data_IF_127911816543
#
_entry.id   IF_127911816543
#
_cell.length_a   1.000
_cell.length_b   1.000
_cell.length_c   1.000
_cell.angle_alpha   90.00
_cell.angle_beta   90.00
_cell.angle_gamma   90.00
#
_symmetry.space_group_name_H-M   'P 1'
#
loop_
_entity.id
_entity.type
_entity.pdbx_description
1 polymer ?
#
# COMPACT_ATOMS: atom_id res chain seq x y z
N UNK A 1 -54.69 51.47 -25.92
CA UNK A 1 -54.40 52.92 -25.19
C UNK A 1 -52.85 52.67 -24.61
N UNK A 2 -52.34 53.30 -25.85
CA UNK A 2 -51.64 54.62 -25.86
C UNK A 2 -50.60 54.91 -24.81
N UNK A 3 -49.29 55.16 -24.38
CA UNK A 3 -49.26 56.38 -25.12
C UNK A 3 -47.65 56.55 -24.99
N UNK A 4 -46.82 56.75 -26.64
CA UNK A 4 -45.58 56.88 -26.35
C UNK A 4 -45.15 58.29 -25.54
N UNK A 5 -44.13 58.49 -25.28
CA UNK A 5 -43.75 59.93 -25.26
C UNK A 5 -41.70 59.83 -25.67
N UNK A 6 -41.74 60.35 -26.95
CA UNK A 6 -39.89 61.10 -27.03
C UNK A 6 -40.04 62.20 -26.48
N UNK A 7 -38.50 62.38 -25.93
CA UNK A 7 -37.92 63.91 -25.88
C UNK A 7 -36.61 63.51 -26.14
N UNK A 8 -36.00 64.87 -26.82
CA UNK A 8 -35.00 64.89 -27.82
C UNK A 8 -33.46 65.14 -26.62
N UNK A 9 -32.70 65.15 -28.02
CA UNK A 9 -31.43 65.36 -27.49
C UNK A 9 -30.97 67.16 -27.50
N UNK A 10 -30.00 67.00 -26.78
CA UNK A 10 -29.12 68.35 -26.61
C UNK A 10 -27.34 67.52 -26.45
N UNK A 11 -27.37 67.91 -27.40
CA UNK A 11 -25.44 68.34 -27.53
C UNK A 11 -24.88 69.65 -26.77
N UNK A 12 -23.40 69.15 -26.66
CA UNK A 12 -22.69 70.24 -25.84
C UNK A 12 -21.17 69.47 -26.34
N UNK A 13 -20.73 70.63 -27.24
CA UNK A 13 -19.15 70.09 -27.58
C UNK A 13 -18.42 70.29 -26.50
N UNK A 14 -17.54 69.93 -26.17
CA UNK A 14 -16.28 70.61 -25.70
C UNK A 14 -15.01 69.98 -25.65
N UNK A 15 -13.86 70.66 -26.14
CA UNK A 15 -12.65 70.82 -26.62
C UNK A 15 -12.07 69.34 -25.96
N UNK A 16 -10.78 68.53 -27.01
CA UNK A 16 -9.70 68.00 -26.37
C UNK A 16 -8.67 68.23 -26.07
N UNK A 17 -8.32 67.84 -24.61
CA UNK A 17 -6.85 68.61 -24.90
C UNK A 17 -6.21 66.74 -24.46
N UNK A 18 -5.09 66.87 -25.65
CA UNK A 18 -4.10 65.85 -25.42
C UNK A 18 -3.06 65.87 -24.88
N UNK A 19 -3.46 65.53 -23.74
CA UNK A 19 -2.06 64.78 -22.96
C UNK A 19 -1.06 63.38 -23.15
N UNK A 20 -0.07 63.71 -24.25
CA UNK A 20 0.57 62.30 -24.19
C UNK A 20 0.88 61.54 -22.98
N UNK A 21 0.32 60.95 -22.12
CA UNK A 21 1.08 60.26 -21.29
C UNK A 21 2.20 59.33 -21.47
N UNK A 22 3.38 58.71 -21.39
CA UNK A 22 3.91 57.80 -21.50
C UNK A 22 3.58 56.67 -20.71
N UNK A 23 3.22 55.65 -21.46
CA UNK A 23 2.84 54.64 -20.43
C UNK A 23 4.13 53.80 -21.10
N UNK A 24 4.84 53.56 -19.65
CA UNK A 24 5.84 52.83 -19.37
C UNK A 24 5.63 51.02 -19.57
N UNK A 25 5.82 50.22 -19.91
CA UNK A 25 5.36 48.79 -20.27
C UNK A 25 5.50 47.88 -18.60
N UNK A 26 4.15 47.65 -18.34
CA UNK A 26 4.17 46.77 -16.88
C UNK A 26 4.50 45.33 -17.55
N UNK A 27 5.77 45.22 -16.93
CA UNK A 27 6.22 43.84 -17.37
C UNK A 27 5.49 42.65 -16.28
N UNK A 28 4.25 42.25 -17.03
CA UNK A 28 3.92 41.12 -16.65
C UNK A 28 4.91 39.77 -16.41
N UNK A 29 5.12 39.75 -14.72
CA UNK A 29 5.88 38.90 -14.99
C UNK A 29 5.47 37.17 -14.82
N UNK A 30 6.08 36.40 -16.05
CA UNK A 30 5.64 35.34 -16.18
C UNK A 30 5.14 34.44 -15.00
N UNK A 31 4.66 33.47 -14.83
CA UNK A 31 4.35 32.64 -13.47
C UNK A 31 5.61 31.87 -13.40
N UNK A 32 6.59 31.55 -12.86
CA UNK A 32 7.83 31.05 -12.49
C UNK A 32 7.05 29.55 -12.61
N UNK A 33 7.48 29.00 -14.07
CA UNK A 33 7.20 27.45 -14.23
C UNK A 33 7.98 26.80 -12.90
N UNK A 34 7.47 26.45 -12.51
CA UNK A 34 7.85 25.32 -11.06
C UNK A 34 8.10 23.58 -12.26
N UNK A 35 9.46 24.00 -12.56
CA UNK A 35 9.86 22.52 -13.49
C UNK A 35 9.73 21.64 -12.16
N UNK A 36 9.61 20.32 -12.23
CA UNK A 36 9.72 19.51 -10.87
C UNK A 36 11.26 19.10 -10.41
N UNK A 37 11.40 19.25 -9.49
CA UNK A 37 12.34 19.13 -9.07
C UNK A 37 13.02 17.79 -9.08
N UNK A 38 13.42 17.81 -9.30
CA UNK A 38 14.57 16.40 -9.64
C UNK A 38 14.44 15.61 -8.26
N UNK A 39 13.81 14.50 -8.02
CA UNK A 39 13.90 14.01 -7.07
C UNK A 39 15.21 13.78 -6.60
N UNK A 40 15.12 13.95 -5.31
CA UNK A 40 16.46 14.03 -4.86
C UNK A 40 16.42 12.50 -4.37
N UNK A 41 17.81 11.85 -4.99
CA UNK A 41 18.64 10.66 -4.10
C UNK A 41 17.81 10.31 -2.71
N UNK A 42 17.03 9.56 -2.44
CA UNK A 42 17.42 9.19 -0.88
C UNK A 42 18.60 8.03 -0.81
N UNK A 43 19.06 8.87 0.78
CA UNK A 43 20.44 8.13 1.07
C UNK A 43 20.33 6.71 1.65
N UNK A 44 18.90 6.66 2.49
CA UNK A 44 19.37 5.51 3.52
C UNK A 44 19.37 4.08 2.51
N UNK A 45 19.83 2.94 3.15
CA UNK A 45 19.94 2.04 2.55
C UNK A 45 19.35 1.00 3.15
N UNK A 46 19.16 1.24 5.02
CA UNK A 46 18.06 0.43 5.86
C UNK A 46 17.56 1.86 6.45
N UNK A 47 16.37 1.55 6.68
CA UNK A 47 15.13 2.26 7.75
C UNK A 47 14.25 1.42 8.25
N UNK A 48 14.07 1.99 9.32
CA UNK A 48 12.52 1.20 9.91
C UNK A 48 11.93 1.99 10.99
N UNK A 49 10.48 1.58 11.29
CA UNK A 49 9.93 2.28 12.38
C UNK A 49 9.19 1.21 13.60
N UNK A 50 9.14 0.87 14.16
CA UNK A 50 8.72 -0.18 14.98
C UNK A 50 8.02 0.57 16.36
N UNK A 51 6.81 0.31 16.29
CA UNK A 51 5.84 0.49 17.46
C UNK A 51 6.45 -0.30 18.55
N UNK A 52 6.17 0.23 19.61
CA UNK A 52 6.63 -1.02 21.32
C UNK A 52 5.94 -0.35 21.97
N UNK A 53 5.61 -1.92 22.89
CA UNK A 53 4.17 -2.05 24.03
C UNK A 53 4.10 -1.00 24.42
N UNK A 54 5.57 0.04 24.76
CA UNK A 54 4.56 1.36 26.28
C UNK A 54 4.70 2.18 25.55
N UNK A 55 4.23 2.40 23.98
CA UNK A 55 3.68 3.05 23.70
C UNK A 55 4.92 4.43 22.83
N UNK A 56 6.14 3.55 23.06
CA UNK A 56 7.47 4.68 22.51
C UNK A 56 7.61 3.89 20.89
N UNK A 57 8.21 4.59 20.05
CA UNK A 57 8.95 4.01 18.71
C UNK A 57 10.27 3.90 18.99
N UNK A 58 10.69 2.85 17.96
CA UNK A 58 11.76 2.40 17.60
C UNK A 58 12.33 2.52 16.14
N UNK A 59 13.37 3.42 16.08
CA UNK A 59 14.20 4.37 14.92
C UNK A 59 14.95 3.76 14.23
N UNK A 60 15.20 3.04 13.55
CA UNK A 60 16.52 3.08 13.00
C UNK A 60 16.81 3.46 11.35
N UNK A 61 18.13 3.58 11.02
CA UNK A 61 18.39 3.61 10.09
C UNK A 61 20.21 2.95 9.68
N UNK A 62 20.42 3.85 8.63
CA UNK A 62 21.76 3.57 7.68
C UNK A 62 22.02 4.30 6.79
N UNK A 63 22.19 5.73 6.51
CA UNK A 63 22.97 6.24 5.55
C UNK A 63 24.25 6.76 5.13
N UNK A 64 24.50 5.59 4.25
CA UNK A 64 26.41 6.15 4.02
C UNK A 64 26.35 7.32 3.48
N UNK A 65 27.39 8.33 3.70
CA UNK A 65 28.04 9.40 2.93
C UNK A 65 27.39 10.56 4.11
N UNK A 66 26.49 10.36 5.24
CA UNK A 66 25.64 11.76 5.97
C UNK A 66 26.41 10.92 7.27
N UNK A 67 26.85 12.40 7.73
CA UNK A 67 27.63 12.30 9.06
C UNK A 67 26.47 12.74 10.41
N UNK A 68 25.43 13.40 10.04
CA UNK A 68 23.96 13.60 10.48
C UNK A 68 22.87 13.43 9.79
N UNK A 69 21.90 12.60 10.63
CA UNK A 69 20.41 12.55 10.60
C UNK A 69 19.67 12.80 11.36
N UNK A 70 18.37 13.82 11.55
CA UNK A 70 17.74 14.35 12.31
C UNK A 70 16.24 13.39 11.93
N UNK A 71 15.84 12.77 12.81
CA UNK A 71 14.30 12.54 12.84
C UNK A 71 13.43 13.44 13.52
N UNK A 72 12.54 13.31 12.97
CA UNK A 72 11.13 14.18 13.13
C UNK A 72 10.02 13.76 12.71
N UNK A 73 9.38 14.15 14.07
CA UNK A 73 7.71 13.63 14.30
C UNK A 73 6.88 15.00 14.50
N UNK A 74 5.80 14.94 13.95
CA UNK A 74 4.55 15.88 14.77
C UNK A 74 5.48 17.73 13.97
N UNK A 75 6.10 17.37 12.94
CA UNK A 75 6.65 18.71 12.59
C UNK A 75 8.12 19.30 13.53
N UNK A 76 8.51 18.53 14.61
CA UNK A 76 9.68 18.50 15.68
C UNK A 76 10.43 17.74 15.07
N UNK A 77 12.25 18.00 15.36
CA UNK A 77 13.36 16.72 15.67
C UNK A 77 13.38 16.66 16.73
N UNK A 78 12.74 15.52 17.06
CA UNK A 78 12.68 14.48 18.19
C UNK A 78 13.82 13.94 18.50
N UNK A 79 14.75 13.24 17.58
CA UNK A 79 16.07 12.42 17.83
C UNK A 79 16.94 13.08 16.65
N UNK A 80 18.30 12.72 16.44
CA UNK A 80 19.40 12.81 15.95
C UNK A 80 20.54 11.64 15.89
N UNK A 81 21.30 11.91 15.36
CA UNK A 81 22.39 10.70 15.03
C UNK A 81 23.20 10.46 13.73
N UNK A 82 24.16 9.76 13.89
CA UNK A 82 25.29 9.93 12.48
C UNK A 82 24.15 9.39 11.27
N UNK A 83 25.83 8.46 10.41
CA UNK A 83 25.06 7.47 9.30
C UNK A 83 24.24 6.31 9.73
N UNK A 84 24.78 6.04 10.69
CA UNK A 84 24.19 5.25 11.31
C UNK A 84 23.63 5.13 13.00
N UNK A 85 21.78 5.11 12.70
CA UNK A 85 21.46 4.93 14.26
C UNK A 85 19.91 4.52 14.87
N UNK A 86 19.74 3.99 15.62
CA UNK A 86 18.90 3.52 16.26
C UNK A 86 18.47 4.49 17.11
N UNK A 87 17.23 5.15 17.64
CA UNK A 87 16.98 5.65 18.72
C UNK A 87 15.20 5.35 19.34
N UNK A 88 14.84 5.11 20.32
CA UNK A 88 13.69 5.18 21.14
C UNK A 88 13.18 6.35 21.49
N UNK A 89 11.60 6.71 20.85
CA UNK A 89 11.01 8.20 20.51
C UNK A 89 10.20 7.80 21.78
N UNK A 90 10.37 8.59 22.89
CA UNK A 90 8.56 8.50 23.87
C UNK A 90 7.79 9.81 23.86
N UNK A 91 6.72 9.45 24.60
CA UNK A 91 6.02 10.89 24.43
C UNK A 91 4.85 11.71 23.47
N UNK A 92 4.98 11.01 22.26
CA UNK A 92 4.27 11.31 21.11
C UNK A 92 2.87 11.17 21.13
N UNK A 93 1.71 12.56 20.90
CA UNK A 93 0.55 12.27 21.06
C UNK A 93 0.40 11.13 20.64
N UNK A 94 -1.03 10.82 20.98
CA UNK A 94 -2.13 9.68 20.15
C UNK A 94 -2.30 9.99 19.14
N UNK A 95 -2.05 9.02 17.85
CA UNK A 95 -2.59 9.78 16.25
C UNK A 95 -2.73 8.11 16.14
N UNK A 96 -3.83 7.80 14.89
CA UNK A 96 -4.20 6.97 14.08
C UNK A 96 -2.85 6.21 13.48
N UNK A 97 -1.69 7.11 13.47
CA UNK A 97 -0.54 6.57 12.40
C UNK A 97 0.57 7.81 12.81
N UNK A 98 1.64 7.33 13.77
CA UNK A 98 2.95 8.39 14.27
C UNK A 98 3.88 8.31 12.68
N UNK A 99 3.75 9.23 12.39
CA UNK A 99 4.77 9.36 11.05
C UNK A 99 6.31 10.15 11.40
N UNK A 100 7.07 9.51 11.28
CA UNK A 100 8.40 10.08 11.30
C UNK A 100 8.88 10.32 9.96
N UNK A 101 9.99 11.62 9.90
CA UNK A 101 10.61 11.96 8.46
C UNK A 101 12.44 12.10 9.12
N UNK A 102 12.83 11.24 8.07
CA UNK A 102 14.23 11.06 8.34
C UNK A 102 14.75 12.08 7.20
N UNK A 103 15.68 12.91 7.94
CA UNK A 103 16.51 14.15 7.26
C UNK A 103 17.76 14.00 7.73
N UNK A 104 18.22 13.81 6.13
CA UNK A 104 19.67 13.20 6.03
C UNK A 104 20.48 14.87 5.80
N UNK A 105 21.59 14.64 5.97
CA UNK A 105 22.52 15.78 5.63
C UNK A 105 22.48 16.30 4.32
N UNK A 106 22.62 15.36 3.53
CA UNK A 106 22.29 15.59 2.21
C UNK A 106 21.64 14.10 1.29
N UNK A 107 21.59 14.76 0.53
CA UNK A 107 19.81 13.82 -0.29
C UNK A 107 18.42 13.91 0.19
N UNK A 108 17.44 13.15 -0.45
CA UNK A 108 15.99 12.96 -0.22
C UNK A 108 15.77 12.37 0.79
N UNK A 109 14.83 13.44 1.79
CA UNK A 109 14.07 12.73 3.35
C UNK A 109 13.54 11.55 3.21
N UNK A 110 13.32 10.57 3.70
CA UNK A 110 12.33 8.96 4.11
C UNK A 110 11.40 9.90 4.43
N UNK A 111 10.34 9.53 4.55
CA UNK A 111 8.47 9.17 5.53
C UNK A 111 8.79 8.22 5.67
N UNK A 112 8.73 7.54 6.87
CA UNK A 112 8.09 6.26 8.22
C UNK A 112 7.38 6.05 8.84
N UNK A 113 6.87 5.16 8.71
CA UNK A 113 6.00 4.60 9.83
C UNK A 113 5.49 2.97 10.62
N UNK A 114 5.28 2.67 11.39
CA UNK A 114 5.22 1.11 11.44
C UNK A 114 4.55 1.19 10.55
N UNK A 115 4.61 -0.52 9.86
CA UNK A 115 3.68 -1.03 8.71
C UNK A 115 2.72 -1.54 9.62
N UNK A 116 3.02 -2.10 10.47
CA UNK A 116 1.70 -2.21 11.13
C UNK A 116 0.49 -1.65 11.45
N UNK A 117 -1.05 -1.67 11.58
CA UNK A 117 -1.55 -0.45 12.08
C UNK A 117 -3.02 -1.54 12.61
N UNK A 118 -2.58 -0.83 13.67
CA UNK A 118 -3.92 -1.66 15.07
C UNK A 118 -4.95 -1.55 14.80
N UNK A 119 -5.87 -2.29 14.43
CA UNK A 119 -7.04 -2.47 14.46
C UNK A 119 -8.10 -3.57 15.41
N UNK A 120 -9.22 -2.86 16.05
CA UNK A 120 -9.89 -4.60 16.55
C UNK A 120 -10.09 -5.60 16.09
N UNK A 121 -10.42 -5.25 14.79
CA UNK A 121 -11.28 -6.16 14.25
C UNK A 121 -10.15 -6.78 13.02
N UNK A 122 -9.26 -6.46 12.84
CA UNK A 122 -8.31 -7.13 12.33
C UNK A 122 -7.12 -7.94 12.72
N UNK A 123 -5.75 -8.78 12.65
CA UNK A 123 -4.52 -8.67 13.40
C UNK A 123 -3.55 -8.54 12.11
N UNK A 124 -3.93 -8.48 11.09
CA UNK A 124 -3.26 -8.49 9.88
C UNK A 124 -3.12 -7.14 8.98
N UNK A 125 -3.76 -5.97 9.27
CA UNK A 125 -3.91 -5.26 8.38
C UNK A 125 -2.58 -4.13 8.82
N UNK A 126 -1.99 -4.03 7.56
CA UNK A 126 -0.67 -3.14 6.94
C UNK A 126 -0.50 -2.37 5.99
N UNK A 127 0.77 -1.83 6.15
CA UNK A 127 0.68 -0.72 4.61
C UNK A 127 2.24 -1.94 4.29
N UNK A 128 1.38 -1.54 2.84
CA UNK A 128 2.63 -2.55 1.98
C UNK A 128 3.72 -1.43 1.44
N UNK A 129 4.01 -0.48 1.55
CA UNK A 129 5.15 0.11 1.50
C UNK A 129 6.28 0.22 2.58
N UNK A 130 7.31 0.86 2.80
CA UNK A 130 8.72 1.22 3.45
C UNK A 130 9.24 0.34 3.15
N UNK A 131 9.51 -0.35 2.18
CA UNK A 131 10.63 -1.26 1.44
C UNK A 131 11.45 -0.58 0.35
N UNK A 132 12.71 -0.51 0.14
CA UNK A 132 13.50 -0.32 -0.33
C UNK A 132 14.02 -1.23 -1.86
N UNK A 133 13.86 -0.71 -2.64
CA UNK A 133 13.91 -1.52 -4.31
C UNK A 133 15.74 -1.68 -4.20
N UNK A 134 15.80 -2.35 -5.01
CA UNK A 134 17.57 -2.68 -5.48
C UNK A 134 18.10 -1.57 -6.27
N UNK A 135 17.32 -0.58 -7.04
CA UNK A 135 17.98 0.67 -7.82
C UNK A 135 18.12 1.36 -6.58
N UNK A 136 17.50 1.40 -4.91
CA UNK A 136 17.75 2.50 -4.25
C UNK A 136 16.34 3.23 -3.74
N UNK A 137 15.43 3.31 -5.02
CA UNK A 137 14.32 4.16 -4.10
C UNK A 137 13.48 3.07 -3.16
N UNK A 138 12.30 3.80 -2.81
CA UNK A 138 11.51 3.27 -1.50
C UNK A 138 10.28 3.42 -1.75
N UNK A 139 9.48 2.48 -1.21
CA UNK A 139 8.24 2.21 -1.88
C UNK A 139 7.54 2.70 -0.84
N UNK A 140 6.53 3.98 -1.63
CA UNK A 140 5.97 4.81 -0.55
C UNK A 140 4.89 4.14 0.10
N UNK A 141 5.23 4.67 1.38
CA UNK A 141 4.04 4.29 2.36
C UNK A 141 2.95 5.20 2.62
N UNK A 142 1.60 4.92 3.34
CA UNK A 142 0.47 5.41 3.04
C UNK A 142 -0.33 5.49 1.89
N UNK A 143 0.00 4.70 0.92
CA UNK A 143 -0.85 4.46 -0.76
C UNK A 143 -1.55 3.16 -0.78
N UNK A 144 -0.78 1.96 -0.47
CA UNK A 144 -1.55 0.85 -0.34
C UNK A 144 -1.73 -0.21 0.78
N UNK A 145 -2.41 -0.93 1.30
CA UNK A 145 -2.48 -1.32 2.64
C UNK A 145 -2.78 -2.86 1.93
N UNK A 146 -2.98 -4.05 3.27
CA UNK A 146 -3.32 -5.40 3.19
C UNK A 146 -3.84 -5.78 4.29
N UNK A 147 -4.68 -6.60 4.77
CA UNK A 147 -5.06 -6.97 6.09
C UNK A 147 -5.95 -8.42 5.82
N UNK A 148 -6.36 -9.18 6.73
CA UNK A 148 -7.18 -10.01 7.09
C UNK A 148 -8.51 -9.29 6.48
N UNK A 149 -9.89 -10.46 6.92
CA UNK A 149 -11.30 -10.13 6.41
C UNK A 149 -11.74 -8.59 7.53
N UNK A 150 -12.61 -7.87 6.85
CA UNK A 150 -13.23 -6.98 7.43
C UNK A 150 -14.41 -7.02 8.39
N UNK A 151 -15.01 -8.30 8.24
CA UNK A 151 -16.43 -8.37 9.01
C UNK A 151 -16.75 -7.67 10.52
N UNK A 152 -14.97 -7.92 11.30
CA UNK A 152 -15.05 -7.59 12.75
C UNK A 152 -14.76 -6.17 13.00
N UNK A 153 -14.72 -5.45 11.69
CA UNK A 153 -14.95 -3.83 11.99
C UNK A 153 -15.35 -3.75 13.23
N UNK A 154 -14.48 -2.72 13.75
CA UNK A 154 -15.61 -1.61 15.03
C UNK A 154 -16.06 -0.65 13.90
N UNK A 155 -17.26 0.20 14.44
CA UNK A 155 -17.11 1.54 14.52
C UNK A 155 -16.21 2.56 14.60
N UNK A 156 -14.67 2.33 15.53
CA UNK A 156 -13.73 3.01 15.75
C UNK A 156 -13.04 2.62 14.62
N UNK A 157 -12.68 1.58 13.97
CA UNK A 157 -11.53 1.16 13.22
C UNK A 157 -12.34 1.64 11.84
N UNK A 158 -13.65 1.57 11.44
CA UNK A 158 -14.38 2.31 10.49
C UNK A 158 -13.70 4.09 9.88
N UNK A 159 -14.02 4.93 11.01
CA UNK A 159 -13.42 5.54 11.15
C UNK A 159 -12.31 5.98 11.13
N UNK A 160 -11.10 5.05 11.23
CA UNK A 160 -9.86 5.20 11.22
C UNK A 160 -9.32 4.90 9.97
N UNK A 161 -9.91 3.81 9.38
CA UNK A 161 -9.93 3.47 8.15
C UNK A 161 -10.15 4.99 7.23
N UNK A 162 -11.27 5.13 7.89
CA UNK A 162 -11.36 7.24 7.05
C UNK A 162 -10.43 7.92 6.46
N UNK A 163 -10.06 8.04 8.33
CA UNK A 163 -8.90 8.76 8.04
C UNK A 163 -7.41 8.24 7.83
N UNK A 164 -7.31 7.28 7.60
CA UNK A 164 -6.11 6.70 7.25
C UNK A 164 -6.65 6.77 5.17
N UNK A 165 -7.68 7.35 4.76
CA UNK A 165 -7.93 7.98 3.30
C UNK A 165 -8.02 6.24 2.51
N UNK A 166 -8.97 5.15 2.87
CA UNK A 166 -9.03 4.26 2.21
C UNK A 166 -10.13 4.27 1.37
N UNK A 167 -9.71 4.05 -0.01
CA UNK A 167 -10.85 4.41 -1.02
C UNK A 167 -11.03 3.86 -1.99
N UNK A 168 -10.61 2.51 -1.89
CA UNK A 168 -10.54 1.37 -2.69
C UNK A 168 -10.35 -0.20 -1.56
N UNK A 169 -11.11 -0.81 -1.76
CA UNK A 169 -11.47 -2.12 -1.40
C UNK A 169 -11.45 -3.14 -2.46
N UNK A 170 -10.02 -4.46 -2.02
CA UNK A 170 -10.23 -5.13 -3.43
C UNK A 170 -10.32 -6.46 -2.76
N UNK A 171 -11.64 -6.83 -2.30
CA UNK A 171 -11.71 -8.41 -2.17
C UNK A 171 -11.39 -9.61 -3.13
N UNK A 172 -10.55 -10.62 -2.60
CA UNK A 172 -10.22 -11.49 -2.88
C UNK A 172 -10.91 -12.71 -2.70
N UNK A 173 -11.30 -12.82 -2.08
CA UNK A 173 -12.70 -14.07 -1.41
C UNK A 173 -13.88 -14.64 -2.75
N UNK A 174 -13.97 -15.60 -2.48
CA UNK A 174 -15.26 -16.39 -3.38
C UNK A 174 -15.79 -15.54 -2.49
N UNK A 175 -17.41 -15.99 -3.44
CA UNK A 175 -18.78 -15.61 -3.39
C UNK A 175 -18.90 -16.38 -2.02
N UNK A 176 -19.04 -17.68 -1.33
CA UNK A 176 -19.14 -17.95 -0.52
C UNK A 176 -18.77 -17.49 0.68
N UNK A 177 -17.67 -16.85 1.05
CA UNK A 177 -16.66 -16.32 1.88
C UNK A 177 -17.40 -15.23 2.26
N UNK A 178 -17.51 -13.96 1.28
CA UNK A 178 -18.13 -13.11 1.36
C UNK A 178 -19.36 -13.15 1.65
N UNK A 179 -20.43 -14.45 1.58
CA UNK A 179 -21.74 -14.36 1.71
C UNK A 179 -21.48 -14.94 3.83
N UNK A 180 -20.92 -15.46 3.99
CA UNK A 180 -20.43 -15.69 5.47
C UNK A 180 -20.00 -14.84 5.95
N UNK A 181 -19.36 -14.28 5.30
CA UNK A 181 -18.63 -12.68 6.41
C UNK A 181 -18.52 -12.00 5.60
N UNK A 182 -19.28 -10.79 5.09
CA UNK A 182 -19.75 -10.15 4.78
C UNK A 182 -18.86 -8.64 5.78
N UNK A 183 -18.07 -7.87 4.60
CA UNK A 183 -16.84 -6.90 5.23
C UNK A 183 -17.99 -5.44 5.40
N UNK A 184 -17.28 -4.91 6.55
CA UNK A 184 -17.62 -3.92 6.75
C UNK A 184 -16.94 -2.51 6.38
N UNK A 185 -17.56 -1.86 5.57
CA UNK A 185 -16.53 -0.83 5.23
C UNK A 185 -17.18 0.87 5.30
N UNK A 186 -16.48 1.61 5.32
CA UNK A 186 -16.41 3.06 5.42
C UNK A 186 -17.39 3.58 4.24
N UNK A 187 -18.11 4.64 4.58
CA UNK A 187 -19.01 4.68 3.55
C UNK A 187 -18.40 5.51 2.55
N UNK A 188 -18.46 5.64 1.32
CA UNK A 188 -17.35 5.71 0.03
C UNK A 188 -16.47 5.15 -0.51
N UNK A 189 -15.96 4.52 0.63
CA UNK A 189 -15.46 3.48 -0.06
C UNK A 189 -15.64 2.50 -1.27
N UNK A 190 -15.33 2.24 -2.59
CA UNK A 190 -15.35 1.36 -3.29
C UNK A 190 -15.04 0.03 -3.37
N UNK A 191 -16.44 -0.58 -3.14
CA UNK A 191 -15.68 -2.07 -3.07
C UNK A 191 -15.54 -3.10 -4.81
N UNK A 192 -14.68 -3.44 -4.73
CA UNK A 192 -14.04 -3.93 -5.74
C UNK A 192 -14.26 -5.67 -5.90
N UNK A 193 -15.16 -6.74 -6.27
CA UNK A 193 -14.57 -8.05 -5.90
C UNK A 193 -13.89 -8.94 -6.86
N UNK A 194 -12.68 -9.30 -6.60
CA UNK A 194 -11.57 -9.81 -7.44
C UNK A 194 -11.12 -11.05 -6.64
N UNK A 195 -12.56 -12.22 -7.17
CA UNK A 195 -12.18 -13.44 -6.83
C UNK A 195 -11.06 -14.07 -7.31
N UNK A 196 -10.16 -14.55 -6.51
CA UNK A 196 -8.84 -15.30 -6.61
C UNK A 196 -9.10 -16.45 -6.99
N UNK A 197 -9.42 -18.16 -6.51
CA UNK A 197 -9.61 -18.92 -5.77
C UNK A 197 -11.12 -19.43 -7.59
N UNK A 198 -11.89 -18.58 -7.51
CA UNK A 198 -13.24 -18.75 -8.47
C UNK A 198 -14.17 -19.56 -8.06
N UNK A 199 -15.65 -19.59 -8.06
CA UNK A 199 -16.53 -19.82 -7.38
C UNK A 199 -17.01 -21.75 -7.78
N UNK A 200 -15.86 -22.56 -8.98
CA UNK A 200 -16.30 -23.26 -9.31
C UNK A 200 -15.18 -24.56 -9.45
N UNK A 201 -14.11 -23.94 -8.35
CA UNK A 201 -13.13 -24.37 -7.55
C UNK A 201 -13.34 -25.35 -7.39
N UNK A 202 -12.92 -27.36 -7.17
CA UNK A 202 -13.42 -28.46 -6.59
C UNK A 202 -13.28 -28.13 -5.35
N UNK A 203 -14.13 -28.67 -4.65
CA UNK A 203 -14.04 -28.58 -2.89
C UNK A 203 -13.01 -29.66 -2.47
N UNK A 204 -11.77 -29.09 -1.92
CA UNK A 204 -10.47 -29.71 -1.70
C UNK A 204 -11.02 -30.41 -0.50
N UNK A 205 -10.74 -32.13 -0.54
CA UNK A 205 -10.68 -32.59 0.13
C UNK A 205 -10.01 -32.14 1.74
N UNK A 206 -10.29 -32.52 2.55
CA UNK A 206 -9.58 -32.03 3.82
C UNK A 206 -8.64 -32.79 4.50
N UNK A 207 -7.50 -32.45 4.52
CA UNK A 207 -6.03 -33.03 4.85
C UNK A 207 -5.94 -33.74 5.87
N UNK A 208 -5.79 -35.20 6.19
CA UNK A 208 -5.48 -35.91 7.05
C UNK A 208 -4.04 -36.00 7.86
N UNK A 209 -3.35 -35.34 7.27
CA UNK A 209 -1.87 -35.27 7.48
C UNK A 209 -1.42 -33.87 7.52
N UNK A 210 -0.25 -33.70 8.39
CA UNK A 210 0.07 -32.21 7.86
C UNK A 210 0.45 -31.95 6.33
N UNK A 211 1.59 -33.17 6.47
CA UNK A 211 2.18 -33.31 4.40
C UNK A 211 1.45 -32.84 3.55
N UNK A 212 -0.09 -33.48 3.70
CA UNK A 212 -1.32 -33.41 3.09
C UNK A 212 -1.56 -31.94 3.28
N UNK A 213 -1.93 -31.35 4.03
CA UNK A 213 -1.82 -29.47 4.30
C UNK A 213 -0.71 -29.36 3.87
N UNK A 214 0.48 -29.04 4.13
CA UNK A 214 1.33 -28.58 3.47
C UNK A 214 1.28 -28.82 1.65
N UNK A 215 0.95 -29.73 1.26
CA UNK A 215 0.96 -29.80 -0.22
C UNK A 215 -0.14 -29.05 -0.80
N UNK A 216 -1.35 -29.13 -0.12
CA UNK A 216 -2.18 -28.31 -0.21
C UNK A 216 -2.38 -26.66 -0.26
N UNK A 217 -1.61 -26.28 0.15
CA UNK A 217 -1.12 -24.81 0.25
C UNK A 217 0.13 -24.81 -0.90
N UNK A 218 0.81 -25.50 -1.04
CA UNK A 218 1.90 -25.31 -2.56
C UNK A 218 0.71 -25.47 -3.87
N UNK A 219 0.27 -26.49 -3.66
CA UNK A 219 -0.81 -26.38 -5.01
C UNK A 219 -1.64 -25.51 -4.97
N UNK A 220 -2.11 -24.83 -3.85
CA UNK A 220 -2.71 -23.68 -3.84
C UNK A 220 -2.66 -22.01 -4.03
N UNK A 221 -0.76 -21.45 -4.15
CA UNK A 221 0.19 -21.23 -4.33
C UNK A 221 0.07 -21.12 -6.08
N UNK A 222 0.24 -22.06 -6.07
CA UNK A 222 0.43 -22.62 -7.91
C UNK A 222 -0.62 -21.87 -8.80
N UNK A 223 -1.83 -22.65 -8.22
CA UNK A 223 -3.00 -22.03 -8.51
C UNK A 223 -3.69 -20.68 -8.59
N UNK A 224 -3.04 -20.08 -7.28
CA UNK A 224 -3.11 -18.62 -7.10
C UNK A 224 -2.16 -17.45 -8.24
N UNK A 225 -1.49 -18.39 -9.21
CA UNK A 225 -0.36 -17.64 -10.08
C UNK A 225 -0.92 -17.85 -11.40
N UNK A 226 -1.03 -19.33 -11.75
CA UNK A 226 -1.37 -19.74 -12.97
C UNK A 226 -3.25 -20.17 -13.55
N UNK A 227 -3.91 -20.08 -12.23
CA UNK A 227 -5.40 -19.99 -12.85
C UNK A 227 -6.28 -19.05 -13.66
N UNK A 228 -7.31 -18.93 -13.91
CA UNK A 228 -7.51 -18.28 -14.78
C UNK A 228 -8.48 -17.09 -14.33
N UNK A 229 -9.30 -17.42 -13.05
CA UNK A 229 -9.83 -16.60 -12.25
C UNK A 229 -8.54 -15.97 -11.50
N UNK A 230 -7.24 -16.02 -11.04
CA UNK A 230 -6.48 -15.75 -10.54
C UNK A 230 -6.11 -14.66 -10.98
N UNK A 231 -5.86 -15.16 -12.38
CA UNK A 231 -5.04 -13.48 -13.53
C UNK A 231 -6.07 -13.05 -13.72
N UNK A 232 -7.32 -13.18 -14.27
CA UNK A 232 -8.83 -11.96 -13.59
C UNK A 232 -8.45 -11.18 -12.79
N UNK A 233 -8.25 -11.61 -11.47
CA UNK A 233 -8.59 -11.51 -10.02
C UNK A 233 -7.14 -10.17 -10.05
N UNK A 234 -6.34 -10.86 -10.17
CA UNK A 234 -4.75 -9.98 -9.74
C UNK A 234 -5.02 -8.62 -11.20
N UNK A 235 -5.28 -8.80 -12.05
CA UNK A 235 -5.28 -7.81 -13.47
C UNK A 235 -6.26 -6.99 -13.17
N UNK A 236 -7.48 -7.01 -12.41
CA UNK A 236 -8.17 -6.36 -12.10
C UNK A 236 -7.65 -5.12 -10.75
N UNK A 237 -7.07 -6.13 -9.97
CA UNK A 237 -5.67 -5.17 -8.30
C UNK A 237 -5.25 -4.08 -9.23
N UNK A 238 -4.41 -5.06 -10.00
CA UNK A 238 -3.11 -4.38 -10.56
C UNK A 238 -3.47 -3.10 -11.24
N UNK A 239 -4.28 -3.35 -12.44
CA UNK A 239 -5.09 -2.08 -12.98
C UNK A 239 -5.83 -1.05 -12.35
N UNK A 240 -5.95 -1.46 -11.40
CA UNK A 240 -6.37 -0.56 -10.18
C UNK A 240 -5.53 0.25 -9.98
N UNK A 241 -4.89 -0.34 -8.96
CA UNK A 241 -3.29 0.47 -8.63
C UNK A 241 -2.36 1.16 -9.22
N UNK A 242 -2.69 0.81 -10.82
CA UNK A 242 -1.53 1.47 -11.32
C UNK A 242 -2.51 2.95 -12.22
N UNK A 243 -3.58 2.96 -11.79
CA UNK A 243 -4.12 4.21 -12.05
C UNK A 243 -4.63 4.91 -10.88
N UNK A 244 -4.45 4.54 -10.20
CA UNK A 244 -5.01 5.32 -8.63
C UNK A 244 -4.28 4.21 -7.21
N UNK A 245 -3.30 4.71 -6.66
CA UNK A 245 -3.01 3.57 -5.63
C UNK A 245 -3.30 4.50 -4.38
N UNK A 246 -3.56 5.37 -4.27
CA UNK A 246 -3.76 6.42 -3.03
C UNK A 246 -4.77 5.60 -2.35
N UNK A 247 -4.99 4.92 -1.25
CA UNK A 247 -6.15 4.56 0.07
C UNK A 247 -6.33 3.34 -0.78
N UNK A 248 -5.50 2.38 -1.43
CA UNK A 248 -6.12 1.16 -2.27
C UNK A 248 -5.72 0.05 -0.78
N UNK A 249 -6.73 -0.99 -0.48
CA UNK A 249 -6.72 -2.10 0.33
C UNK A 249 -6.98 -3.25 -0.35
N UNK A 250 -6.56 -4.56 -0.45
CA UNK A 250 -6.97 -5.70 -0.62
C UNK A 250 -7.00 -6.55 0.19
N UNK A 251 -7.29 -7.64 0.45
CA UNK A 251 -7.57 -8.87 1.53
C UNK A 251 -7.78 -9.82 0.78
N UNK A 252 -8.05 -10.77 1.39
CA UNK A 252 -8.96 -12.32 1.55
C UNK A 252 -8.95 -12.67 2.99
N UNK A 253 -9.31 -13.78 3.43
CA UNK A 253 -9.70 -14.20 4.67
C UNK A 253 -9.00 -14.18 5.20
N UNK A 254 -6.89 -14.92 5.25
CA UNK A 254 -6.59 -14.55 6.44
C UNK A 254 -5.48 -13.30 6.21
N UNK A 255 -6.22 -12.65 4.84
CA UNK A 255 -4.39 -11.81 4.42
C UNK A 255 -3.15 -12.33 4.44
N UNK A 256 -2.98 -13.43 4.16
CA UNK A 256 -1.48 -13.94 4.10
C UNK A 256 -1.03 -15.19 3.00
N UNK A 257 -2.42 -15.92 2.23
CA UNK A 257 -2.11 -16.42 1.05
C UNK A 257 -2.20 -15.78 -0.56
N UNK A 258 -3.66 -15.30 -0.48
CA UNK A 258 -4.07 -14.49 -1.90
C UNK A 258 -3.74 -13.39 -1.98
N UNK A 259 -3.68 -12.63 -0.60
CA UNK A 259 -3.27 -11.31 -0.30
C UNK A 259 -1.59 -11.30 -0.10
N UNK A 260 -1.09 -12.11 0.25
CA UNK A 260 0.27 -12.21 0.28
C UNK A 260 0.85 -12.49 -1.22
N UNK A 261 0.45 -13.56 -1.93
CA UNK A 261 1.01 -13.37 -3.35
C UNK A 261 0.79 -12.03 -4.14
N UNK A 262 -0.56 -11.27 -3.81
CA UNK A 262 -0.62 -9.93 -4.50
C UNK A 262 0.41 -8.77 -3.81
N UNK A 263 0.86 -8.78 -2.32
CA UNK A 263 1.74 -8.37 -2.04
C UNK A 263 3.09 -8.98 -2.86
N UNK A 264 3.85 -9.59 -2.61
CA UNK A 264 4.85 -10.40 -3.05
C UNK A 264 4.75 -10.12 -4.46
N UNK A 265 3.81 -9.50 -5.34
CA UNK A 265 3.66 -9.68 -6.94
C UNK A 265 3.67 -8.09 -6.93
N UNK A 266 3.18 -7.28 -6.16
CA UNK A 266 3.78 -5.91 -6.31
C UNK A 266 5.08 -5.76 -5.94
N UNK A 267 5.52 -5.97 -4.98
CA UNK A 267 7.03 -5.76 -4.15
C UNK A 267 8.10 -6.31 -5.44
N UNK A 268 7.79 -7.06 -6.06
CA UNK A 268 8.81 -7.72 -7.16
C UNK A 268 8.29 -7.02 -8.35
N UNK A 269 7.09 -6.07 -8.60
CA UNK A 269 6.98 -5.32 -9.61
C UNK A 269 7.54 -4.15 -9.38
N UNK A 270 7.67 -3.61 -8.44
CA UNK A 270 7.97 -2.18 -7.86
C UNK A 270 9.66 -2.52 -8.41
N UNK A 271 10.47 -3.82 -8.17
CA UNK A 271 11.89 -4.19 -8.06
C UNK A 271 12.40 -4.26 -6.08
N UNK A 272 11.67 -4.60 -5.31
CA UNK A 272 11.82 -4.67 -3.94
C UNK A 272 13.02 -6.11 -4.16
N UNK A 273 14.00 -6.47 -3.40
CA UNK A 273 15.13 -7.85 -3.33
C UNK A 273 14.01 -8.87 -3.12
N UNK A 274 14.09 -10.45 -3.45
CA UNK A 274 13.39 -11.14 -3.47
C UNK A 274 13.24 -11.53 -1.63
N UNK A 275 14.50 -11.27 -0.61
CA UNK A 275 14.48 -11.30 0.58
C UNK A 275 13.72 -10.77 1.17
N UNK A 276 13.81 -9.44 0.89
CA UNK A 276 12.78 -8.56 1.45
C UNK A 276 11.10 -8.60 1.38
N UNK A 277 10.39 -9.58 0.16
CA UNK A 277 9.58 -9.80 -0.42
C UNK A 277 8.91 -11.07 0.17
N UNK A 278 9.94 -12.11 0.31
CA UNK A 278 9.79 -13.12 1.60
C UNK A 278 9.87 -12.74 3.19
N UNK A 279 10.70 -11.76 3.29
CA UNK A 279 10.16 -11.57 5.11
C UNK A 279 8.93 -10.91 5.14
N UNK A 280 7.88 -9.92 4.06
CA UNK A 280 6.82 -9.24 4.34
C UNK A 280 5.64 -10.65 4.21
N UNK A 281 6.01 -11.42 3.32
CA UNK A 281 5.20 -12.68 2.94
C UNK A 281 5.05 -13.63 4.95
N UNK A 282 6.36 -13.83 5.05
CA UNK A 282 6.47 -14.66 6.54
C UNK A 282 5.92 -13.03 7.51
N UNK A 283 6.45 -12.46 7.54
CA UNK A 283 5.57 -11.62 8.88
C UNK A 283 4.25 -11.71 9.15
N UNK A 284 3.34 -12.26 8.41
CA UNK A 284 2.18 -12.97 8.79
C UNK A 284 1.88 -13.94 9.48
N UNK A 285 2.86 -14.40 9.92
CA UNK A 285 3.09 -15.54 10.99
C UNK A 285 2.98 -14.95 12.32
N UNK A 286 3.79 -13.56 12.64
CA UNK A 286 3.95 -12.68 13.75
C UNK A 286 2.79 -11.93 14.02
N UNK A 287 1.99 -11.30 12.69
CA UNK A 287 1.04 -10.72 12.94
C UNK A 287 -0.27 -11.53 13.80
N UNK A 288 -0.32 -12.69 13.12
CA UNK A 288 -1.24 -13.77 13.44
C UNK A 288 -0.94 -14.87 14.36
N UNK A 289 -0.26 -14.39 15.12
CA UNK A 289 0.67 -15.74 16.49
C UNK A 289 -0.34 -15.73 17.38
N UNK A 290 -0.87 -15.04 18.19
CA UNK A 290 -2.42 -15.33 18.71
C UNK A 290 -3.19 -15.37 17.98
N UNK A 291 -3.80 -15.13 16.76
CA UNK A 291 -5.11 -15.56 16.40
C UNK A 291 -5.06 -17.25 16.36
N UNK A 292 -3.81 -17.61 15.03
CA UNK A 292 -3.41 -19.04 15.28
C UNK A 292 -3.29 -19.88 16.38
N UNK A 293 -2.62 -19.51 17.24
CA UNK A 293 -2.54 -20.34 18.51
C UNK A 293 -3.82 -20.66 19.08
N UNK A 294 -4.98 -19.49 19.22
CA UNK A 294 -6.25 -19.41 19.72
C UNK A 294 -7.02 -20.77 18.70
N UNK A 295 -7.10 -20.59 17.52
CA UNK A 295 -7.84 -21.16 16.47
C UNK A 295 -7.38 -22.60 16.47
N UNK A 296 -5.70 -22.97 16.83
CA UNK A 296 -5.02 -24.52 17.12
C UNK A 296 -5.63 -25.00 18.64
N UNK A 297 -5.66 -24.07 20.06
CA UNK A 297 -6.20 -24.11 20.90
C UNK A 297 -7.37 -24.78 21.04
N UNK A 298 -8.53 -23.88 19.90
CA UNK A 298 -9.62 -24.81 19.91
C UNK A 298 -9.90 -25.72 19.37
N UNK A 299 -9.01 -26.95 18.95
CA UNK A 299 -8.74 -28.06 18.28
C UNK A 299 -8.34 -29.37 19.08
N UNK A 300 -8.89 -30.11 18.77
CA UNK A 300 -8.34 -31.51 19.24
C UNK A 300 -6.60 -31.64 18.51
N UNK A 301 -5.62 -31.93 19.47
CA UNK A 301 -4.16 -31.75 19.39
C UNK A 301 -4.04 -32.53 18.48
N UNK A 302 -4.16 -33.59 17.83
CA UNK A 302 -3.97 -34.36 16.49
C UNK A 302 -4.47 -33.42 15.04
N UNK A 303 -5.83 -33.30 15.31
CA UNK A 303 -6.70 -32.21 14.51
C UNK A 303 -5.70 -31.08 14.16
N UNK A 304 -5.30 -30.19 15.20
CA UNK A 304 -4.20 -29.20 15.31
C UNK A 304 -3.19 -29.21 14.50
N UNK A 305 -2.39 -30.09 14.78
CA UNK A 305 -1.16 -30.64 13.81
C UNK A 305 -1.61 -30.83 12.26
N UNK A 306 -2.34 -31.40 11.96
CA UNK A 306 -2.36 -31.14 10.54
C UNK A 306 -2.64 -29.63 10.00
N UNK A 307 -3.97 -29.10 10.93
CA UNK A 307 -4.42 -27.64 10.24
C UNK A 307 -3.13 -26.22 10.45
N UNK A 308 -2.25 -26.73 11.39
CA UNK A 308 -0.84 -25.38 11.72
C UNK A 308 -0.51 -25.15 10.15
N UNK A 309 -0.22 -26.19 9.11
CA UNK A 309 0.33 -25.83 7.72
C UNK A 309 -0.54 -24.74 7.29
N UNK A 310 -1.74 -24.91 7.49
CA UNK A 310 -2.81 -24.25 6.59
C UNK A 310 -3.17 -23.13 7.33
N UNK A 311 -2.93 -22.30 8.55
CA UNK A 311 -2.75 -21.79 9.06
C UNK A 311 -1.05 -20.89 9.25
N UNK A 312 -0.67 -21.15 9.54
CA UNK A 312 1.05 -20.15 8.91
C UNK A 312 1.38 -20.38 7.57
N UNK A 313 1.92 -19.38 7.29
CA UNK A 313 2.77 -19.19 5.98
C UNK A 313 4.53 -19.98 6.08
N UNK A 314 4.91 -20.09 5.11
CA UNK A 314 5.98 -21.06 4.94
C UNK A 314 6.77 -20.37 3.61
N UNK A 315 7.95 -20.63 3.63
CA UNK A 315 8.95 -19.92 2.43
C UNK A 315 8.53 -20.74 1.52
N UNK A 316 8.54 -22.30 1.23
CA UNK A 316 8.07 -22.76 0.60
C UNK A 316 6.98 -22.73 -0.88
N UNK A 317 5.57 -22.44 0.15
CA UNK A 317 4.81 -21.91 -0.58
C UNK A 317 4.54 -20.54 -0.91
N UNK A 318 5.15 -19.64 -0.87
CA UNK A 318 5.82 -18.24 -1.93
C UNK A 318 7.17 -18.88 -2.88
N UNK A 319 7.87 -19.63 -2.51
CA UNK A 319 8.37 -20.50 -3.49
C UNK A 319 8.03 -21.36 -4.56
N UNK A 320 6.74 -21.55 -4.20
CA UNK A 320 6.52 -22.84 -5.07
C UNK A 320 5.49 -21.48 -6.23
N UNK A 321 5.10 -20.08 -5.77
CA UNK A 321 4.20 -19.66 -6.48
C UNK A 321 5.39 -18.63 -7.56
N UNK A 322 6.61 -18.45 -7.05
CA UNK A 322 7.58 -17.95 -7.99
C UNK A 322 7.79 -19.50 -9.03
N UNK A 323 7.95 -20.62 -8.61
CA UNK A 323 8.33 -21.72 -9.32
C UNK A 323 7.37 -21.67 -10.61
N UNK A 324 5.87 -22.05 -10.07
CA UNK A 324 5.06 -21.89 -11.36
C UNK A 324 4.92 -20.24 -12.24
N UNK A 325 5.72 -19.15 -11.58
CA UNK A 325 5.55 -18.10 -12.53
C UNK A 325 6.83 -18.75 -13.82
N UNK A 326 7.30 -19.35 -13.33
CA UNK A 326 9.26 -19.89 -13.82
C UNK A 326 8.22 -20.71 -15.20
N UNK A 327 7.82 -21.77 -14.88
CA UNK A 327 7.47 -22.94 -15.45
C UNK A 327 6.40 -22.29 -16.42
N UNK A 328 5.21 -21.56 -16.33
CA UNK A 328 4.07 -21.22 -16.71
C UNK A 328 4.41 -19.92 -17.88
N UNK A 329 4.61 -19.39 -17.07
CA UNK A 329 5.15 -18.00 -17.82
C UNK A 329 6.81 -17.57 -18.56
N UNK A 330 7.32 -18.28 -18.03
CA UNK A 330 9.12 -18.23 -18.33
C UNK A 330 9.66 -17.28 -17.39
N UNK A 331 8.91 -16.52 -17.57
CA UNK A 331 9.79 -14.76 -16.17
C UNK A 331 8.83 -14.26 -15.58
N UNK A 332 9.28 -13.66 -14.50
CA UNK A 332 8.14 -12.95 -13.84
C UNK A 332 7.88 -11.56 -14.95
N UNK A 333 8.57 -10.87 -15.99
CA UNK A 333 8.68 -10.05 -16.87
C UNK A 333 7.51 -10.47 -17.70
N UNK A 334 7.37 -11.75 -18.22
CA UNK A 334 6.04 -12.44 -18.92
C UNK A 334 5.18 -12.58 -18.24
N UNK A 335 5.13 -12.72 -17.14
CA UNK A 335 3.71 -13.05 -16.20
C UNK A 335 3.38 -11.27 -15.24
N UNK A 336 4.07 -10.51 -15.47
CA UNK A 336 3.32 -9.01 -14.95
C UNK A 336 2.79 -8.56 -15.98
N UNK A 337 3.18 -9.10 -17.25
CA UNK A 337 2.62 -8.32 -18.35
C UNK A 337 0.96 -9.67 -18.98
N UNK A 338 1.35 -10.69 -19.33
CA UNK A 338 0.08 -11.83 -19.61
C UNK A 338 -1.26 -12.27 -18.56
N UNK A 339 -0.18 -11.88 -17.05
CA UNK A 339 -1.21 -12.47 -16.01
C UNK A 339 -1.70 -10.93 -15.25
N UNK A 340 -0.96 -10.69 -14.74
CA UNK A 340 -1.43 -9.47 -13.90
C UNK A 340 -1.64 -7.37 -15.10
N UNK A 341 -1.58 -7.98 -15.95
CA UNK A 341 -1.79 -6.68 -17.04
C UNK A 341 -1.48 -5.67 -17.23
N UNK A 342 0.13 -6.00 -16.58
CA UNK A 342 0.65 -4.42 -16.51
C UNK A 342 1.74 -4.82 -17.61
N UNK A 343 1.09 -3.55 -19.00
CA UNK A 343 2.28 -3.66 -19.73
C UNK A 343 3.30 -2.61 -19.26
N UNK A 344 3.80 -1.78 -20.82
CA UNK A 344 5.08 -1.11 -19.88
C UNK A 344 4.69 0.30 -19.20
N UNK A 345 3.27 0.60 -19.94
CA UNK A 345 3.15 2.25 -19.63
C UNK A 345 2.25 2.22 -17.90
N UNK A 346 1.39 1.12 -17.71
CA UNK A 346 1.00 0.88 -16.72
C UNK A 346 1.96 0.51 -15.09
N UNK A 347 3.35 -0.31 -15.73
CA UNK A 347 4.28 -0.55 -14.68
C UNK A 347 5.35 0.96 -14.28
N UNK A 348 4.98 2.02 -15.38
CA UNK A 348 5.59 3.32 -15.33
C UNK A 348 5.06 3.81 -14.34
N UNK A 349 3.25 4.00 -14.47
CA UNK A 349 2.72 4.69 -14.18
C UNK A 349 2.39 4.41 -12.18
N UNK A 350 2.70 3.26 -11.99
CA UNK A 350 2.88 2.07 -10.93
C UNK A 350 3.68 2.93 -10.03
N UNK A 351 4.80 2.64 -10.72
CA UNK A 351 6.64 3.14 -10.19
C UNK A 351 6.21 4.35 -10.26
N UNK A 352 6.00 5.45 -10.71
CA UNK A 352 5.72 6.99 -10.76
C UNK A 352 4.97 7.21 -9.23
N UNK A 353 3.98 6.73 -8.91
CA UNK A 353 3.22 6.82 -8.02
C UNK A 353 3.16 6.17 -6.48
N UNK A 354 4.07 4.64 -6.72
CA UNK A 354 4.78 4.11 -5.49
C UNK A 354 5.85 4.23 -5.08
N UNK A 355 6.70 4.70 -6.01
CA UNK A 355 8.65 4.73 -5.70
C UNK A 355 8.50 6.37 -5.45
N UNK A 356 9.50 6.91 -4.64
CA UNK A 356 10.15 7.82 -4.33
C UNK A 356 11.49 7.57 -3.91
N UNK A 357 12.39 8.63 -4.46
CA UNK A 357 14.03 9.09 -4.17
C UNK A 357 14.78 8.43 -5.52
#
# INVERSE_FOLDING_TARGET
MTQKTRVSVAGVLSAAALLSGLAAPVATAAPASHAPRAAQRIPFTEAEVTAQDDGSYKVTWKAPGNRHVAVRANGRTVATGGSTGTVTVKGLPAADRQWFTLVPERGGSLRLADRLIELDGTVNFRDAGGYRTKDGQWVRMGAVYRTDSLEKLTDADLAKLKRLGISVDYDLRTTSERAAAPDRLPEGVRYVVANVVGDDSPLFSMPETAEEAAQLMIDGEKSMVSGESAKTAYSTVFAGLARDADGALYHCTAGKDRTGWASAALLTALGVPRETVMEDYLASNDYRAEANAAALAAMPAEQAAVYKPMLDVRAEYLNAGFAEVAEEFGSFAAYKKKALGLDARELRALKADLLVG
#
